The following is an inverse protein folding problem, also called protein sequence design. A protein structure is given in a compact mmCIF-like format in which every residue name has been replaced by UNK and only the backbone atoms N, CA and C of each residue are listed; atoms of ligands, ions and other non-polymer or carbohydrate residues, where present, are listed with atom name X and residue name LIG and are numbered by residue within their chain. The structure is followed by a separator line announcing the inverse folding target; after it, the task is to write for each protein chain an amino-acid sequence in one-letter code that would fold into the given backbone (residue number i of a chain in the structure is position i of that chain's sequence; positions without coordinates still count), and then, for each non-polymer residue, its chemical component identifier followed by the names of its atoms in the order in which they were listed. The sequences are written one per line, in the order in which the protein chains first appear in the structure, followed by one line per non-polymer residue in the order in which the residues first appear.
data_IF_143513008165
#
_entry.id   IF_143513008165
#
_cell.length_a   1.000
_cell.length_b   1.000
_cell.length_c   1.000
_cell.angle_alpha   90.00
_cell.angle_beta   90.00
_cell.angle_gamma   90.00
#
_symmetry.space_group_name_H-M   'P 1'
#
loop_
_entity.id
_entity.type
_entity.pdbx_description
1 polymer ?
#
# COMPACT_ATOMS: atom_id res chain seq x y z
N UNK A 1 5.24 -9.06 -2.51
CA UNK A 1 5.65 -8.87 -0.70
C UNK A 1 5.62 -10.26 -0.12
N UNK A 2 6.33 -10.75 0.36
CA UNK A 2 6.38 -12.23 1.13
C UNK A 2 5.85 -11.44 2.63
N UNK A 3 4.85 -12.33 2.86
CA UNK A 3 4.13 -11.28 4.62
C UNK A 3 3.62 -13.27 4.71
N UNK A 4 3.91 -13.28 6.08
CA UNK A 4 4.46 -14.27 7.04
C UNK A 4 2.82 -14.68 8.30
N UNK A 5 2.13 -15.31 7.40
CA UNK A 5 1.02 -15.47 8.92
C UNK A 5 1.46 -16.98 9.74
N UNK A 6 0.87 -16.41 10.80
CA UNK A 6 1.23 -18.03 11.86
C UNK A 6 -0.35 -18.10 12.49
N UNK A 7 -0.50 -19.16 11.95
CA UNK A 7 -1.81 -19.48 13.10
C UNK A 7 -2.10 -20.41 14.52
N UNK A 8 -2.00 -20.15 15.24
CA UNK A 8 -1.98 -21.23 16.23
C UNK A 8 -2.39 -21.07 17.96
N UNK A 9 -3.04 -21.94 19.11
CA UNK A 9 -3.53 -21.57 20.38
C UNK A 9 -4.47 -20.26 20.47
N UNK A 10 -5.23 -19.99 19.70
CA UNK A 10 -6.03 -18.81 19.15
C UNK A 10 -5.51 -17.39 19.03
N UNK A 11 -3.91 -18.04 18.66
CA UNK A 11 -3.31 -16.59 18.37
C UNK A 11 -3.38 -16.45 16.84
N UNK A 12 -3.23 -15.18 16.35
CA UNK A 12 -3.09 -15.18 14.92
C UNK A 12 -1.33 -13.78 14.86
N UNK A 13 -0.43 -14.49 14.41
CA UNK A 13 0.46 -13.51 14.01
C UNK A 13 1.20 -13.14 12.63
N UNK A 14 0.81 -11.86 12.57
CA UNK A 14 1.08 -11.92 10.71
C UNK A 14 2.74 -10.96 11.22
N UNK A 15 3.57 -11.21 10.04
CA UNK A 15 4.48 -10.71 9.88
C UNK A 15 4.27 -9.60 8.36
N UNK A 16 4.07 -8.47 8.52
CA UNK A 16 4.19 -7.76 6.83
C UNK A 16 5.33 -6.84 7.20
N UNK A 17 5.75 -6.68 5.74
CA UNK A 17 6.82 -5.61 5.53
C UNK A 17 6.69 -4.26 5.59
N UNK A 18 5.62 -3.97 5.71
CA UNK A 18 4.52 -2.65 5.90
C UNK A 18 3.30 -2.70 6.55
N UNK A 19 3.21 -2.05 6.86
CA UNK A 19 1.44 -1.48 7.83
C UNK A 19 1.55 -0.09 8.11
N UNK A 20 0.13 0.28 7.65
CA UNK A 20 -0.57 1.49 8.11
C UNK A 20 -1.63 1.50 8.71
N UNK A 21 -2.08 2.13 9.63
CA UNK A 21 -3.14 1.93 10.30
C UNK A 21 -4.07 3.01 9.58
N UNK A 22 -5.38 2.47 9.51
CA UNK A 22 -6.35 3.44 8.94
C UNK A 22 -6.56 4.39 9.97
N UNK A 23 -6.13 4.86 11.25
CA UNK A 23 -6.10 5.82 11.80
C UNK A 23 -4.80 7.04 11.24
N UNK A 24 -3.90 6.25 10.62
CA UNK A 24 -2.84 6.75 9.88
C UNK A 24 -2.88 7.10 8.73
N UNK A 25 -3.69 6.74 8.05
CA UNK A 25 -4.33 7.24 6.67
C UNK A 25 -5.08 8.40 6.31
N UNK A 26 -4.45 10.16 5.59
CA UNK A 26 -5.34 10.96 5.60
C UNK A 26 -6.29 10.73 4.25
N UNK A 27 -7.43 10.78 4.42
CA UNK A 27 -8.78 10.38 3.41
C UNK A 27 -8.38 11.92 2.54
N UNK A 28 -7.91 13.10 2.62
CA UNK A 28 -7.46 14.04 1.77
C UNK A 28 -6.62 13.98 0.58
N UNK A 29 -5.19 13.42 1.63
CA UNK A 29 -4.20 13.21 0.91
C UNK A 29 -4.08 11.63 0.31
N UNK A 30 -4.51 10.51 0.31
CA UNK A 30 -4.24 9.48 -0.60
C UNK A 30 -4.77 9.57 -1.42
N UNK A 31 -5.82 10.35 -1.85
CA UNK A 31 -6.14 10.17 -3.49
C UNK A 31 -5.32 11.29 -4.55
N UNK A 32 -4.67 12.64 -3.81
CA UNK A 32 -3.23 13.02 -4.35
C UNK A 32 -2.61 12.41 -4.33
N UNK A 33 -1.57 11.30 -2.80
CA UNK A 33 -0.55 10.98 -3.22
C UNK A 33 -0.58 9.55 -4.28
N UNK A 34 -1.90 9.36 -4.93
CA UNK A 34 -2.15 8.17 -5.91
C UNK A 34 -1.98 8.91 -6.95
N UNK A 35 -2.56 10.23 -7.65
CA UNK A 35 -1.79 10.93 -8.77
C UNK A 35 -0.70 10.72 -8.75
N UNK A 36 0.20 11.42 -7.79
CA UNK A 36 1.79 11.55 -8.42
C UNK A 36 2.16 10.06 -8.32
N UNK A 37 2.08 9.28 -7.43
CA UNK A 37 2.26 7.45 -7.76
C UNK A 37 2.31 7.34 -9.22
N UNK A 38 1.10 7.79 -9.49
CA UNK A 38 0.72 7.26 -11.25
C UNK A 38 1.61 7.96 -12.25
N UNK A 39 1.92 9.15 -12.38
CA UNK A 39 2.61 10.26 -12.73
C UNK A 39 4.10 9.73 -12.81
N UNK A 40 4.52 9.05 -11.63
CA UNK A 40 6.18 8.90 -11.33
C UNK A 40 6.43 7.30 -12.42
N UNK A 41 5.10 6.42 -11.98
CA UNK A 41 5.28 5.38 -12.28
C UNK A 41 5.36 5.66 -14.23
N UNK A 42 4.93 6.40 -14.90
CA UNK A 42 4.91 6.52 -16.33
C UNK A 42 6.71 7.13 -16.95
N UNK A 43 7.28 7.71 -15.67
CA UNK A 43 8.82 8.21 -16.09
C UNK A 43 10.05 7.18 -15.57
N UNK A 44 9.39 5.96 -14.92
CA UNK A 44 10.51 4.76 -14.42
C UNK A 44 11.13 4.44 -15.73
N UNK A 45 12.10 3.62 -16.30
CA UNK A 45 12.66 2.66 -17.11
C UNK A 45 13.26 1.73 -16.84
N UNK A 46 13.37 1.50 -15.82
CA UNK A 46 14.22 0.42 -15.10
C UNK A 46 13.62 -0.59 -14.46
N UNK A 47 13.82 -1.63 -14.73
CA UNK A 47 13.07 -2.72 -14.13
C UNK A 47 13.09 -2.93 -12.70
N UNK A 48 13.95 -2.41 -12.01
CA UNK A 48 13.87 -2.14 -10.32
C UNK A 48 12.85 -1.60 -9.78
N UNK A 49 13.59 -0.10 -10.66
CA UNK A 49 12.68 1.21 -10.52
C UNK A 49 10.95 0.42 -10.59
N UNK A 50 10.44 0.33 -11.89
CA UNK A 50 9.19 -0.45 -12.03
C UNK A 50 8.63 -1.34 -11.04
N UNK A 51 9.50 -2.01 -10.50
CA UNK A 51 8.86 -3.41 -9.47
C UNK A 51 8.17 -2.42 -8.18
N UNK A 52 9.54 -1.19 -7.50
CA UNK A 52 9.18 -0.59 -6.47
C UNK A 52 8.08 0.28 -6.94
N UNK A 53 7.96 1.04 -7.96
CA UNK A 53 7.10 1.82 -8.59
C UNK A 53 5.75 1.06 -8.71
N UNK A 54 5.69 -0.01 -8.82
CA UNK A 54 4.44 -0.84 -9.11
C UNK A 54 3.93 -1.26 -7.80
N UNK A 55 4.99 -1.30 -6.67
CA UNK A 55 4.35 -1.37 -5.34
C UNK A 55 3.74 -0.75 -4.74
N UNK A 56 4.28 1.03 -5.05
CA UNK A 56 4.13 2.16 -4.39
C UNK A 56 2.81 2.12 -5.16
N UNK A 57 2.28 2.24 -6.36
CA UNK A 57 1.35 2.14 -6.85
C UNK A 57 -0.13 1.45 -6.19
N UNK A 58 0.30 -0.04 -5.93
CA UNK A 58 -0.66 -1.12 -5.36
C UNK A 58 -0.96 -0.45 -3.98
N UNK A 59 -0.25 0.38 -3.21
CA UNK A 59 -0.26 0.92 -1.83
C UNK A 59 -1.22 2.15 -1.64
N UNK A 60 -0.85 2.97 -2.94
CA UNK A 60 -1.30 4.15 -2.90
C UNK A 60 -2.92 3.79 -3.26
N UNK A 61 -3.37 2.67 -4.20
CA UNK A 61 -4.25 2.07 -4.12
C UNK A 61 -5.72 1.62 -3.05
N UNK A 62 -4.78 0.62 -2.59
CA UNK A 62 -5.15 0.29 -1.41
C UNK A 62 -5.21 1.03 -0.01
N UNK A 63 -4.57 2.48 0.38
CA UNK A 63 -5.25 3.51 0.87
C UNK A 63 -6.48 4.17 0.42
N UNK A 64 -6.75 4.36 -0.39
CA UNK A 64 -7.71 4.84 -1.24
C UNK A 64 -9.24 4.06 -1.04
N UNK A 65 -9.00 2.73 -1.49
CA UNK A 65 -9.91 2.04 -1.09
C UNK A 65 -10.35 1.91 0.59
N UNK A 66 -9.48 1.17 1.30
CA UNK A 66 -9.58 1.61 2.36
C UNK A 66 -10.55 2.67 3.15
N UNK A 67 -10.29 4.19 2.69
CA UNK A 67 -10.68 5.07 3.20
C UNK A 67 -12.24 5.28 2.22
N UNK A 68 -12.35 4.59 1.41
CA UNK A 68 -14.24 4.10 0.94
C UNK A 68 -14.56 3.30 1.30
N UNK A 69 -14.03 2.56 2.00
CA UNK A 69 -14.51 1.03 2.59
C UNK A 69 -15.56 1.92 4.10
N UNK A 70 -14.68 2.65 4.62
CA UNK A 70 -14.83 2.66 5.72
C UNK A 70 -15.77 4.21 6.07
N UNK A 71 -16.20 4.78 5.48
CA UNK A 71 -17.33 5.66 5.01
C UNK A 71 -18.10 5.43 4.87
#
# INVERSE_FOLDING_TARGET
MGDFTRIGNNEITILVNDVEKDSEIDPQEAPQALKIVKANLRKVEGKRQTIEANLALRRAGTQVEAINTIS
#
